data_IF_235491882517
#
_entry.id   IF_235491882517
#
_cell.length_a   1.000
_cell.length_b   1.000
_cell.length_c   1.000
_cell.angle_alpha   90.00
_cell.angle_beta   90.00
_cell.angle_gamma   90.00
#
_symmetry.space_group_name_H-M   'P 1'
#
loop_
_entity.id
_entity.type
_entity.pdbx_description
1 polymer ?
#
# COMPACT_ATOMS: atom_id res chain seq x y z
N UNK A 1 1.64 -0.57 19.03
CA UNK A 1 1.24 0.00 18.04
C UNK A 1 -0.06 -0.44 17.43
N UNK A 2 -1.37 0.28 17.55
CA UNK A 2 -2.47 -0.53 16.79
C UNK A 2 -2.27 -0.27 15.04
N UNK A 3 -1.70 -1.36 14.03
CA UNK A 3 -1.67 -1.67 12.68
C UNK A 3 -2.98 -1.13 11.79
N UNK A 4 -3.44 -0.48 11.22
CA UNK A 4 -4.46 -0.06 10.88
C UNK A 4 -5.12 -0.90 10.09
N UNK A 5 -4.13 -2.27 9.38
CA UNK A 5 -4.70 -3.02 8.59
C UNK A 5 -5.53 -4.06 8.84
N UNK A 6 -5.57 -4.15 10.73
CA UNK A 6 -6.35 -4.77 11.31
C UNK A 6 -7.51 -4.33 12.02
N UNK A 7 -7.98 -3.33 11.97
CA UNK A 7 -9.06 -2.52 12.58
C UNK A 7 -9.96 -1.79 11.54
N UNK A 8 -11.20 -1.32 11.37
CA UNK A 8 -12.12 -1.08 11.22
C UNK A 8 -11.82 0.73 11.30
N UNK A 9 -11.17 1.43 10.47
CA UNK A 9 -10.96 2.39 11.03
C UNK A 9 -12.59 3.34 10.97
N UNK A 10 -12.51 4.19 12.00
CA UNK A 10 -14.39 4.48 12.11
C UNK A 10 -14.12 6.09 11.25
N UNK A 11 -12.97 6.67 11.10
CA UNK A 11 -12.61 7.88 10.15
C UNK A 11 -13.17 7.59 9.07
N UNK A 12 -14.29 8.29 8.30
CA UNK A 12 -14.37 8.62 7.04
C UNK A 12 -13.79 8.95 6.03
N UNK A 13 -12.37 9.51 6.33
CA UNK A 13 -11.35 10.17 5.53
C UNK A 13 -9.68 9.76 6.32
N UNK A 14 -8.78 9.30 5.26
CA UNK A 14 -7.60 8.50 6.11
C UNK A 14 -6.54 8.97 5.18
N UNK A 15 -5.32 9.74 5.59
CA UNK A 15 -4.44 9.42 5.17
C UNK A 15 -2.92 8.26 5.49
N UNK A 16 -2.63 7.19 4.81
CA UNK A 16 -2.16 6.31 5.17
C UNK A 16 -0.40 6.47 4.28
N UNK A 17 0.24 6.68 5.42
CA UNK A 17 1.57 7.14 5.76
C UNK A 17 2.64 5.84 5.94
N UNK A 18 3.68 5.62 5.76
CA UNK A 18 4.26 4.43 5.90
C UNK A 18 5.75 4.68 4.86
N UNK A 19 6.78 3.75 5.60
CA UNK A 19 7.77 3.28 4.29
C UNK A 19 7.38 2.84 2.70
N UNK A 20 8.09 3.17 2.33
CA UNK A 20 7.81 2.35 0.25
C UNK A 20 7.51 1.09 0.84
N UNK A 21 6.79 -0.23 0.48
CA UNK A 21 6.61 -1.39 0.40
C UNK A 21 6.51 -1.54 1.77
N UNK A 22 5.93 -0.68 2.84
CA UNK A 22 4.91 -1.09 3.77
C UNK A 22 3.32 -2.02 3.89
N UNK A 23 2.85 -2.02 2.44
CA UNK A 23 1.31 -2.84 2.27
C UNK A 23 0.45 -1.47 2.40
N UNK A 24 0.49 -0.26 2.18
CA UNK A 24 -0.06 0.49 1.88
C UNK A 24 -1.31 0.19 0.94
N UNK A 25 -0.98 0.25 0.03
CA UNK A 25 -1.56 -0.45 -1.65
C UNK A 25 -2.39 -1.52 -1.22
N UNK A 26 -1.79 -2.80 -0.55
CA UNK A 26 -2.68 -3.90 -0.04
C UNK A 26 -3.41 -3.73 1.05
N UNK A 27 -2.94 -2.85 1.51
CA UNK A 27 -4.23 -2.31 2.67
C UNK A 27 -5.78 -1.77 2.35
N UNK A 28 -5.31 -0.96 1.21
CA UNK A 28 -6.24 -0.13 0.77
C UNK A 28 -7.41 -0.43 -0.67
N UNK A 29 -6.38 -1.83 -0.91
CA UNK A 29 -7.14 -2.89 -2.05
C UNK A 29 -7.93 -3.99 -0.86
N UNK A 30 -7.24 -4.38 -0.07
CA UNK A 30 -8.27 -5.07 0.93
C UNK A 30 -9.70 -4.67 1.57
N UNK A 31 -9.39 -3.26 1.64
CA UNK A 31 -10.37 -2.36 2.11
C UNK A 31 -11.39 -1.98 1.22
N UNK A 32 -10.80 -2.12 -0.06
CA UNK A 32 -11.94 -1.94 -1.21
C UNK A 32 -12.92 -2.87 -1.31
N UNK A 33 -12.13 -4.04 -1.36
CA UNK A 33 -13.15 -5.32 -1.66
C UNK A 33 -14.49 -5.52 -0.28
N UNK A 34 -14.84 -4.64 0.67
CA UNK A 34 -15.99 -4.41 1.28
C UNK A 34 -17.20 -3.34 0.69
N UNK A 35 -16.46 -2.41 0.06
CA UNK A 35 -16.82 -1.54 -0.67
C UNK A 35 -17.85 -2.43 -1.96
N UNK A 36 -19.53 -1.46 -2.34
CA UNK A 36 -19.89 -2.20 -3.96
C UNK A 36 -18.81 -1.26 -4.98
N UNK A 37 -18.82 0.00 -5.27
CA UNK A 37 -18.12 0.76 -6.19
C UNK A 37 -17.00 1.40 -5.79
N UNK A 38 -15.70 0.42 -5.72
CA UNK A 38 -14.71 1.34 -5.47
C UNK A 38 -13.90 1.91 -6.73
N UNK A 39 -13.51 3.26 -6.19
CA UNK A 39 -12.41 3.77 -7.26
C UNK A 39 -11.12 3.77 -6.67
N UNK A 40 -10.13 2.95 -7.65
CA UNK A 40 -9.04 3.31 -7.12
C UNK A 40 -8.17 3.75 -8.37
N UNK A 41 -7.34 4.80 -7.99
CA UNK A 41 -6.56 5.90 -9.09
C UNK A 41 -5.05 5.69 -8.86
N UNK A 42 -3.94 4.96 -9.57
CA UNK A 42 -2.39 5.29 -9.21
C UNK A 42 -2.05 6.52 -10.10
N UNK A 43 -1.41 7.22 -9.53
CA UNK A 43 -0.61 8.58 -9.87
C UNK A 43 0.39 7.87 -10.47
N UNK A 44 1.05 7.17 -10.34
CA UNK A 44 2.39 6.45 -11.19
C UNK A 44 1.77 6.37 -12.55
N UNK A 45 0.49 6.04 -12.85
CA UNK A 45 -0.26 5.15 -14.42
C UNK A 45 0.36 6.38 -15.27
N UNK A 46 1.07 5.68 -16.17
CA UNK A 46 1.16 7.00 -17.43
C UNK A 46 -0.07 6.99 -18.25
N UNK A 47 -1.31 6.59 -17.91
CA UNK A 47 -2.08 6.57 -18.71
C UNK A 47 -3.41 7.27 -18.52
N UNK A 48 -3.03 7.82 -17.21
CA UNK A 48 -3.68 8.70 -15.85
C UNK A 48 -3.71 10.24 -16.54
N UNK A 49 -4.72 10.90 -17.22
CA UNK A 49 -5.08 12.18 -17.29
C UNK A 49 -5.44 13.17 -16.36
N UNK A 50 -4.36 13.34 -15.61
CA UNK A 50 -4.81 14.21 -14.03
C UNK A 50 -5.14 15.61 -14.44
N UNK A 51 -5.27 16.61 -15.86
CA UNK A 51 -5.94 17.49 -15.78
C UNK A 51 -7.49 17.09 -16.07
N UNK A 52 -7.98 16.28 -16.78
CA UNK A 52 -9.35 15.68 -16.51
C UNK A 52 -9.98 14.85 -15.02
N UNK A 53 -9.39 14.42 -14.46
CA UNK A 53 -9.29 13.90 -13.18
C UNK A 53 -10.33 14.53 -12.06
N UNK A 54 -10.46 15.52 -12.14
CA UNK A 54 -11.48 16.57 -11.44
C UNK A 54 -12.75 16.44 -11.97
N UNK A 55 -13.39 16.50 -12.85
CA UNK A 55 -14.19 16.32 -13.25
C UNK A 55 -14.31 15.34 -14.20
N UNK A 56 -13.80 14.11 -13.76
CA UNK A 56 -14.55 12.39 -13.97
C UNK A 56 -14.95 12.18 -12.58
N UNK A 57 -14.27 12.23 -11.17
CA UNK A 57 -14.48 11.98 -9.64
C UNK A 57 -15.77 13.23 -9.55
N UNK A 58 -15.97 14.19 -9.79
CA UNK A 58 -17.00 14.95 -9.72
C UNK A 58 -18.42 14.05 -10.63
N UNK A 59 -17.83 13.88 -11.97
CA UNK A 59 -19.30 12.98 -12.96
C UNK A 59 -19.58 11.94 -11.70
N UNK A 60 -18.59 11.01 -11.72
CA UNK A 60 -19.06 9.43 -10.90
C UNK A 60 -19.79 9.89 -9.83
N UNK A 61 -19.21 10.55 -8.76
CA UNK A 61 -19.96 10.81 -7.80
C UNK A 61 -21.89 11.33 -7.89
N UNK A 62 -21.28 12.46 -8.55
CA UNK A 62 -23.22 12.72 -8.97
C UNK A 62 -23.64 11.51 -9.06
N UNK A 63 -23.08 10.46 -10.33
CA UNK A 63 -24.02 9.42 -10.84
C UNK A 63 -23.94 8.12 -9.76
N UNK A 64 -23.76 8.76 -8.55
CA UNK A 64 -23.71 7.57 -7.48
C UNK A 64 -23.00 6.16 -8.14
N UNK A 65 -22.09 7.04 -8.53
CA UNK A 65 -20.74 5.26 -9.10
C UNK A 65 -19.89 4.92 -7.93
N UNK A 66 -19.95 6.01 -6.95
CA UNK A 66 -18.60 5.68 -6.21
C UNK A 66 -18.65 6.00 -4.91
N UNK A 67 -18.48 5.04 -3.86
CA UNK A 67 -18.60 4.85 -2.66
C UNK A 67 -17.56 4.89 -1.64
N UNK A 68 -16.11 4.10 -2.46
CA UNK A 68 -14.98 4.56 -1.80
C UNK A 68 -13.79 5.27 -2.97
N UNK A 69 -13.13 6.07 -2.51
CA UNK A 69 -12.04 7.05 -3.52
C UNK A 69 -10.72 6.37 -2.67
N UNK A 70 -9.74 5.51 -3.54
CA UNK A 70 -8.69 5.44 -3.10
C UNK A 70 -7.68 6.46 -4.07
N UNK A 71 -6.91 7.12 -3.69
CA UNK A 71 -5.94 7.68 -4.30
C UNK A 71 -4.61 7.08 -3.93
N UNK A 72 -3.59 6.49 -4.93
CA UNK A 72 -2.07 6.15 -4.73
C UNK A 72 -1.52 7.00 -5.40
N UNK A 73 -0.11 6.66 -4.36
CA UNK A 73 1.43 7.50 -4.95
C UNK A 73 1.10 8.87 -5.14
N UNK A 74 0.07 9.67 -4.70
CA UNK A 74 -0.35 11.08 -5.33
C UNK A 74 0.89 12.05 -4.29
N UNK A 75 1.17 12.89 -4.89
CA UNK A 75 2.50 14.25 -4.75
C UNK A 75 1.49 15.31 -3.97
N UNK A 76 -0.18 15.77 -4.44
CA UNK A 76 -0.25 17.15 -4.16
C UNK A 76 -2.06 17.12 -4.71
N UNK A 77 -2.36 17.77 -3.86
CA UNK A 77 -3.85 17.47 -3.68
C UNK A 77 -4.73 18.68 -4.45
N UNK A 78 -4.27 18.88 -5.53
CA UNK A 78 -4.33 20.20 -6.55
C UNK A 78 -6.09 20.62 -6.85
N UNK A 79 -7.14 19.74 -6.15
CA UNK A 79 -8.57 19.73 -6.17
C UNK A 79 -9.43 19.53 -5.25
N UNK A 80 -10.66 19.93 -5.57
CA UNK A 80 -11.71 19.83 -3.90
C UNK A 80 -12.11 17.62 -4.33
N UNK A 81 -12.00 17.24 -3.12
CA UNK A 81 -12.16 16.15 -3.43
C UNK A 81 -14.13 16.21 -3.29
N UNK A 82 -14.42 14.94 -4.24
CA UNK A 82 -16.22 14.70 -3.80
C UNK A 82 -15.92 14.34 -2.54
N UNK A 83 -17.75 15.16 -1.93
CA UNK A 83 -17.99 14.21 -0.37
C UNK A 83 -18.85 13.15 -0.42
N UNK A 84 -17.72 12.10 -0.22
CA UNK A 84 -17.71 10.48 -0.07
C UNK A 84 -18.01 10.11 1.02
N UNK A 85 -18.11 8.78 1.78
CA UNK A 85 -18.29 8.35 2.83
C UNK A 85 -17.01 8.09 3.03
N UNK A 86 -16.04 7.08 2.15
CA UNK A 86 -15.03 6.88 2.22
C UNK A 86 -13.69 6.95 1.23
N UNK A 87 -12.63 7.74 1.91
CA UNK A 87 -11.71 8.22 0.96
C UNK A 87 -10.31 7.92 1.66
N UNK A 88 -9.62 7.42 0.53
CA UNK A 88 -8.55 6.69 1.25
C UNK A 88 -6.92 7.68 0.53
N UNK A 89 -6.11 8.37 1.16
CA UNK A 89 -4.81 8.95 0.57
C UNK A 89 -3.58 8.11 0.54
N UNK A 90 -2.88 7.90 -0.33
CA UNK A 90 -1.64 7.22 0.08
C UNK A 90 -0.60 7.98 -0.66
N UNK A 91 -0.25 8.95 -0.04
CA UNK A 91 1.31 9.66 -0.48
C UNK A 91 2.37 9.32 -1.30
N UNK A 92 2.83 9.48 -2.08
CA UNK A 92 4.27 9.17 -2.94
C UNK A 92 5.33 9.14 -1.56
N UNK A 93 5.66 10.02 -0.88
CA UNK A 93 6.80 10.92 0.24
C UNK A 93 6.41 10.57 1.28
N UNK A 94 7.40 10.43 2.50
CA UNK A 94 6.99 10.61 3.68
C UNK A 94 6.08 12.29 4.35
N UNK A 95 6.15 13.40 2.74
CA UNK A 95 5.23 14.65 3.78
C UNK A 95 4.31 14.49 3.87
N UNK A 96 3.47 14.64 4.78
CA UNK A 96 2.08 14.31 4.69
C UNK A 96 1.32 15.71 3.65
N UNK A 97 0.83 14.69 2.61
CA UNK A 97 -0.31 15.78 1.78
C UNK A 97 -1.08 16.71 2.92
N UNK A 98 -0.81 17.92 3.40
CA UNK A 98 -2.16 18.52 4.45
C UNK A 98 -3.03 18.62 4.12
N UNK A 99 -3.61 17.38 4.47
CA UNK A 99 -5.77 17.48 3.49
C UNK A 99 -6.27 17.72 5.24
N UNK A 100 -6.41 18.51 5.72
CA UNK A 100 -7.48 19.20 6.71
C UNK A 100 -8.75 18.05 6.48
N UNK A 101 -9.50 17.35 8.00
CA UNK A 101 -9.88 16.36 7.73
C UNK A 101 -9.81 14.94 7.71
N UNK A 102 -8.79 14.92 7.09
CA UNK A 102 -7.98 13.48 7.06
C UNK A 102 -7.27 12.91 8.75
N UNK A 103 -7.47 11.88 8.90
CA UNK A 103 -6.73 11.54 10.11
C UNK A 103 -5.88 10.28 9.49
N UNK A 104 -4.66 10.79 10.08
CA UNK A 104 -3.40 10.14 9.90
C UNK A 104 -3.07 8.89 9.98
N UNK A 105 -2.27 7.91 9.17
CA UNK A 105 -2.73 6.47 9.63
C UNK A 105 -1.60 5.69 9.46
N UNK A 106 -0.53 5.06 10.08
CA UNK A 106 0.99 4.99 9.83
C UNK A 106 0.79 3.43 9.66
N UNK A 107 1.02 2.98 8.41
CA UNK A 107 1.45 1.27 7.48
C UNK A 107 2.48 0.96 8.26
N UNK A 108 2.79 0.53 8.94
CA UNK A 108 4.43 -0.06 9.91
C UNK A 108 3.84 -2.01 9.22
N UNK A 109 5.21 -2.32 9.14
CA UNK A 109 5.11 -3.72 8.97
C UNK A 109 4.16 -4.52 9.92
N UNK A 110 3.74 -5.53 9.01
CA UNK A 110 3.02 -6.86 9.52
C UNK A 110 3.58 -6.92 10.85
N UNK A 111 3.21 -7.19 12.07
CA UNK A 111 3.34 -8.13 12.90
C UNK A 111 2.81 -10.00 12.33
N UNK A 112 3.43 -10.38 13.10
CA UNK A 112 2.42 -12.47 12.73
C UNK A 112 1.45 -12.26 12.32
N UNK A 113 0.96 -11.84 13.85
CA UNK A 113 -0.69 -11.97 13.64
C UNK A 113 -1.61 -11.34 12.54
N UNK A 114 -0.58 -9.90 12.12
CA UNK A 114 -1.20 -9.22 10.95
C UNK A 114 -0.96 -10.05 9.68
N UNK A 115 0.10 -10.60 9.76
CA UNK A 115 0.56 -11.33 8.58
C UNK A 115 -0.32 -12.72 8.39
N UNK A 116 -0.76 -13.20 9.14
CA UNK A 116 -1.59 -14.71 8.87
C UNK A 116 -3.16 -14.20 8.80
N UNK A 117 -3.48 -12.90 9.14
CA UNK A 117 -4.60 -12.56 8.45
C UNK A 117 -5.28 -12.17 7.26
N UNK A 118 -3.93 -12.41 6.50
CA UNK A 118 -4.25 -12.62 4.70
C UNK A 118 -4.14 -13.99 4.51
N UNK A 119 -3.98 -14.88 4.81
CA UNK A 119 -4.69 -16.35 4.68
C UNK A 119 -5.26 -17.35 4.92
N UNK A 120 -6.01 -18.10 4.56
CA UNK A 120 -7.41 -18.70 4.61
C UNK A 120 -6.99 -19.47 6.14
N UNK A 121 -8.10 -19.30 6.87
CA UNK A 121 -7.86 -20.03 8.43
C UNK A 121 -7.18 -21.41 8.38
N UNK A 122 -7.47 -22.11 7.16
CA UNK A 122 -6.90 -23.73 7.57
C UNK A 122 -5.80 -23.48 7.07
N UNK A 123 -4.96 -22.46 6.54
CA UNK A 123 -3.09 -22.45 6.60
C UNK A 123 -2.55 -22.93 7.96
N UNK A 124 -1.75 -24.03 7.56
CA UNK A 124 -0.67 -23.99 8.78
C UNK A 124 0.11 -23.18 10.02
N UNK A 125 -0.22 -23.03 11.13
CA UNK A 125 0.56 -21.75 11.50
C UNK A 125 2.21 -21.71 11.19
N UNK A 126 2.95 -23.24 11.36
CA UNK A 126 4.02 -23.16 11.42
C UNK A 126 4.38 -22.64 9.78
N UNK A 127 3.52 -23.45 8.82
CA UNK A 127 4.34 -23.00 7.55
C UNK A 127 4.34 -21.51 7.45
N UNK A 128 3.07 -20.81 7.76
CA UNK A 128 3.10 -18.87 7.72
C UNK A 128 4.08 -18.15 8.02
N UNK A 129 4.48 -18.54 9.64
CA UNK A 129 5.15 -18.39 10.54
C UNK A 129 7.06 -18.64 9.85
N UNK A 130 7.00 -20.04 9.51
CA UNK A 130 8.50 -20.07 8.29
C UNK A 130 8.13 -19.08 7.37
N UNK A 131 7.52 -18.75 6.71
CA UNK A 131 7.29 -17.49 5.42
C UNK A 131 7.25 -16.22 6.06
N UNK A 132 6.43 -15.90 7.17
CA UNK A 132 7.11 -14.58 8.35
C UNK A 132 7.95 -13.85 8.12
N UNK A 133 8.95 -15.40 8.90
CA UNK A 133 10.56 -15.07 9.25
C UNK A 133 11.32 -14.84 7.65
N UNK A 134 11.14 -15.80 6.73
CA UNK A 134 11.77 -16.13 5.54
C UNK A 134 11.77 -14.16 4.41
N UNK A 135 10.44 -13.94 4.38
CA UNK A 135 9.98 -13.04 3.43
C UNK A 135 9.40 -11.94 4.15
N UNK A 136 9.65 -11.85 5.42
CA UNK A 136 8.72 -10.99 6.22
C UNK A 136 7.31 -9.88 5.81
N UNK A 137 7.43 -8.84 5.59
CA UNK A 137 5.97 -8.35 5.48
C UNK A 137 6.12 -7.73 3.53
N UNK A 138 6.94 -8.83 2.85
CA UNK A 138 6.42 -8.91 1.00
C UNK A 138 5.52 -9.68 0.97
N UNK A 139 4.04 -9.03 1.07
CA UNK A 139 2.84 -9.85 1.00
C UNK A 139 2.95 -10.23 -0.81
N UNK A 140 3.69 -9.17 -1.21
CA UNK A 140 3.48 -8.98 -3.10
C UNK A 140 4.30 -9.90 -3.49
N UNK A 141 5.06 -10.77 -2.86
CA UNK A 141 5.24 -12.12 -3.35
C UNK A 141 4.99 -13.32 -3.29
N UNK A 142 3.51 -13.19 -2.74
CA UNK A 142 3.03 -14.14 -2.92
C UNK A 142 2.23 -14.27 -3.50
N UNK A 143 1.42 -13.14 -4.67
CA UNK A 143 1.15 -13.19 -5.87
C UNK A 143 1.97 -13.18 -7.31
N UNK A 144 2.86 -13.66 -6.69
CA UNK A 144 4.49 -13.61 -7.79
C UNK A 144 4.67 -15.17 -7.98
N UNK A 145 4.59 -15.81 -8.75
CA UNK A 145 4.18 -17.17 -9.02
C UNK A 145 6.00 -17.55 -9.37
N UNK A 146 6.87 -16.70 -10.70
CA UNK A 146 8.21 -16.70 -10.89
C UNK A 146 9.21 -15.93 -10.00
N UNK A 147 9.80 -16.87 -9.63
CA UNK A 147 10.92 -17.26 -8.69
C UNK A 147 11.97 -16.15 -9.13
N UNK A 148 12.03 -15.84 -10.67
CA UNK A 148 13.12 -14.54 -11.33
C UNK A 148 12.43 -13.50 -10.72
N UNK A 149 11.14 -13.04 -10.89
CA UNK A 149 10.49 -12.08 -10.47
C UNK A 149 10.61 -11.77 -9.39
N UNK A 150 10.66 -12.70 -8.25
CA UNK A 150 10.93 -12.59 -6.61
C UNK A 150 12.38 -12.02 -6.53
N UNK A 151 13.13 -12.74 -7.44
CA UNK A 151 14.79 -12.35 -7.09
C UNK A 151 14.82 -10.81 -7.70
N UNK A 152 14.11 -10.28 -8.37
CA UNK A 152 14.62 -9.51 -9.03
C UNK A 152 13.82 -8.01 -8.11
N UNK A 153 12.84 -8.56 -7.62
CA UNK A 153 12.03 -7.78 -6.44
C UNK A 153 12.48 -7.71 -5.26
N UNK A 154 13.67 -8.66 -4.77
CA UNK A 154 14.43 -8.17 -3.84
C UNK A 154 15.52 -7.49 -3.89
N UNK A 155 15.97 -7.94 -5.26
CA UNK A 155 17.11 -6.50 -5.66
C UNK A 155 16.88 -5.15 -5.65
N UNK A 156 15.88 -4.83 -6.11
CA UNK A 156 15.15 -3.68 -5.88
C UNK A 156 14.74 -3.07 -4.77
N UNK A 157 14.65 -3.90 -3.83
CA UNK A 157 14.04 -3.56 -2.35
C UNK A 157 15.70 -3.51 -1.52
N UNK A 158 16.59 -4.06 -2.06
CA UNK A 158 17.73 -3.60 -1.28
C UNK A 158 18.58 -2.36 -2.39
N UNK A 159 18.24 -2.15 -3.49
CA UNK A 159 18.65 -1.03 -4.32
C UNK A 159 17.84 0.37 -3.86
N UNK A 160 16.89 0.38 -3.17
CA UNK A 160 15.73 1.22 -2.48
C UNK A 160 16.11 1.41 -0.98
N UNK A 161 16.19 0.40 -0.33
CA UNK A 161 16.81 0.56 0.76
C UNK A 161 18.20 1.34 0.91
N UNK A 162 19.10 0.26 0.29
CA UNK A 162 20.55 0.96 0.47
C UNK A 162 20.72 2.44 -0.39
N UNK A 163 20.22 2.44 -1.52
CA UNK A 163 20.16 3.66 -2.09
C UNK A 163 21.61 3.59 -2.73
N UNK A 164 22.41 4.77 -2.73
CA UNK A 164 23.68 5.04 -3.00
C UNK A 164 25.08 3.77 -2.75
N UNK A 165 24.47 2.93 -1.37
CA UNK A 165 25.11 1.94 -0.60
C UNK A 165 24.77 0.97 -1.33
N UNK A 166 23.83 0.58 -1.24
CA UNK A 166 23.72 -0.40 -2.12
C UNK A 166 25.01 -1.46 -3.11
N UNK A 167 25.74 -0.79 -3.59
CA UNK A 167 26.65 -1.70 -4.16
C UNK A 167 27.71 -2.23 -2.80
N UNK A 168 27.82 -1.59 -1.58
CA UNK A 168 28.60 -1.39 -0.13
C UNK A 168 27.92 -2.57 0.02
N UNK A 169 26.48 -2.79 0.28
CA UNK A 169 25.59 -4.10 1.03
C UNK A 169 26.36 -5.21 -0.24
N UNK A 170 25.59 -4.87 -1.88
CA UNK A 170 26.19 -6.41 -1.97
C UNK A 170 27.72 -7.25 -2.22
N UNK A 171 28.48 -6.15 -1.72
CA UNK A 171 29.97 -6.61 -1.25
C UNK A 171 30.05 -7.23 0.31
N UNK A 172 29.21 -6.77 1.08
CA UNK A 172 28.85 -7.15 2.26
C UNK A 172 28.41 -8.53 2.17
N UNK A 173 27.13 -8.25 1.42
CA UNK A 173 26.53 -10.29 1.37
C UNK A 173 27.63 -11.30 0.80
N UNK A 174 28.45 -11.24 -0.36
CA UNK A 174 29.60 -11.74 -0.37
C UNK A 174 30.27 -12.68 0.46
N UNK A 175 30.45 -11.81 1.75
CA UNK A 175 31.16 -12.11 2.51
C UNK A 175 30.07 -13.23 3.80
N UNK A 176 29.13 -13.14 3.62
CA UNK A 176 28.12 -14.18 4.45
C UNK A 176 28.22 -15.42 4.02
N UNK A 177 28.37 -16.70 5.11
CA UNK A 177 28.70 -17.77 4.79
C UNK A 177 28.16 -18.56 3.80
N UNK A 178 29.03 -19.17 2.97
CA UNK A 178 28.50 -20.10 1.91
C UNK A 178 28.02 -21.37 2.57
#
# INVERSE_FOLDING_TARGET
>A
MNNPLLKAHSSDKICLLGPMKSGKTTFALKLAKVFKNPVYINYNDMRLNQNILSSWLLKWHLEKKMDLLILDHIERLDFSLPKLPKIVLIPNYLSPITAPNFSLCYALGLNFKEYTSFFKPNTPKNTLFNRFLRDGNALDSLFTENEQEKILKKQENIQLIFQAYAPLMAKICSYQSK
#
